data_IF_181986547002
#
_entry.id   IF_181986547002
#
_cell.length_a   1.000
_cell.length_b   1.000
_cell.length_c   1.000
_cell.angle_alpha   90.00
_cell.angle_beta   90.00
_cell.angle_gamma   90.00
#
_symmetry.space_group_name_H-M   'P 1'
#
loop_
_entity.id
_entity.type
_entity.pdbx_description
1 polymer ?
#
# COMPACT_ATOMS: atom_id res chain seq x y z
N UNK A 1 -28.65 17.43 38.04
CA UNK A 1 -28.23 16.28 36.85
C UNK A 1 -27.42 17.36 35.96
N UNK A 2 -25.72 16.77 36.31
CA UNK A 2 -24.79 18.10 35.93
C UNK A 2 -24.16 16.72 34.42
N UNK A 3 -24.28 17.70 33.21
CA UNK A 3 -23.75 16.77 32.67
C UNK A 3 -22.18 17.02 32.08
N UNK A 4 -21.73 15.67 32.60
CA UNK A 4 -20.06 15.79 32.82
C UNK A 4 -19.57 16.34 31.11
N UNK A 5 -18.78 17.55 31.12
CA UNK A 5 -18.20 17.61 29.90
C UNK A 5 -17.01 16.82 30.07
N UNK A 6 -16.77 16.08 28.58
CA UNK A 6 -15.79 15.40 29.00
C UNK A 6 -14.20 16.24 28.35
N UNK A 7 -13.44 15.79 29.19
CA UNK A 7 -12.43 16.71 29.18
C UNK A 7 -11.24 16.84 27.94
N UNK A 8 -10.27 17.52 27.77
CA UNK A 8 -9.42 17.62 26.60
C UNK A 8 -8.42 16.59 26.50
N UNK A 9 -8.46 15.71 28.13
CA UNK A 9 -7.50 14.72 27.81
C UNK A 9 -8.49 13.76 26.97
N UNK A 10 -9.53 13.62 26.74
CA UNK A 10 -10.38 12.14 25.88
C UNK A 10 -9.88 12.83 24.62
N UNK A 11 -9.96 14.15 24.41
CA UNK A 11 -9.72 14.52 22.81
C UNK A 11 -8.14 13.91 22.47
N UNK A 12 -7.51 14.19 22.84
CA UNK A 12 -5.90 13.92 23.22
C UNK A 12 -5.80 12.41 22.86
N UNK A 13 -6.46 11.50 24.16
CA UNK A 13 -6.44 10.07 23.76
C UNK A 13 -7.24 9.74 22.38
N UNK A 14 -8.31 10.69 21.90
CA UNK A 14 -8.83 10.05 20.35
C UNK A 14 -7.95 10.49 19.46
N UNK A 15 -7.03 11.49 19.51
CA UNK A 15 -6.16 11.83 18.82
C UNK A 15 -4.92 10.75 18.59
N UNK A 16 -4.78 9.93 19.34
CA UNK A 16 -4.15 9.17 19.30
C UNK A 16 -4.17 7.94 19.04
N UNK A 17 -5.24 7.62 17.61
CA UNK A 17 -5.99 6.31 17.56
C UNK A 17 -5.49 5.39 17.16
N UNK A 18 -4.96 4.81 18.25
CA UNK A 18 -3.79 3.30 17.56
C UNK A 18 -4.69 2.47 16.46
N UNK A 19 -4.51 2.47 15.27
CA UNK A 19 -5.06 1.69 14.48
C UNK A 19 -5.23 0.32 14.73
N UNK A 20 -6.30 -0.07 14.30
CA UNK A 20 -7.07 -1.33 14.98
C UNK A 20 -5.88 -2.51 14.35
N UNK A 21 -5.56 -3.62 14.97
CA UNK A 21 -5.30 -4.66 14.96
C UNK A 21 -5.67 -5.69 13.66
N UNK A 22 -6.85 -5.64 13.60
CA UNK A 22 -7.60 -6.07 12.47
C UNK A 22 -7.25 -4.98 11.00
N UNK A 23 -7.85 -3.57 11.48
CA UNK A 23 -7.40 -3.30 10.15
C UNK A 23 -5.75 -2.85 9.24
N UNK A 24 -4.72 -3.53 10.24
CA UNK A 24 -3.60 -3.25 10.15
C UNK A 24 -3.36 -4.48 10.00
N UNK A 25 -3.92 -5.82 10.20
CA UNK A 25 -3.64 -6.62 9.35
C UNK A 25 -4.34 -7.02 7.89
N UNK A 26 -5.85 -6.01 7.92
CA UNK A 26 -6.20 -6.36 6.51
C UNK A 26 -5.26 -5.69 5.27
N UNK A 27 -5.14 -4.53 6.16
CA UNK A 27 -4.02 -4.03 4.81
C UNK A 27 -3.00 -4.42 4.43
N UNK A 28 -1.70 -5.34 5.60
CA UNK A 28 -0.70 -5.95 5.25
C UNK A 28 -1.29 -7.27 4.39
N UNK A 29 -2.56 -7.77 4.53
CA UNK A 29 -3.44 -9.35 3.59
C UNK A 29 -3.37 -8.48 1.93
N UNK A 30 -4.01 -7.44 2.01
CA UNK A 30 -4.60 -7.16 0.80
C UNK A 30 -2.49 -6.39 0.11
N UNK A 31 -2.20 -5.97 0.60
CA UNK A 31 -0.84 -5.49 -0.04
C UNK A 31 0.01 -6.25 -0.48
N UNK A 32 -0.11 -7.65 0.42
CA UNK A 32 0.67 -8.72 -0.08
C UNK A 32 0.00 -9.57 -1.21
N UNK A 33 -1.34 -9.62 -1.17
CA UNK A 33 -1.79 -10.44 -2.35
C UNK A 33 -1.82 -9.64 -4.23
N UNK A 34 -1.80 -7.93 -3.78
CA UNK A 34 -1.73 -7.21 -4.69
C UNK A 34 0.01 -7.00 -5.31
N UNK A 35 0.27 -6.92 -4.36
CA UNK A 35 2.11 -7.10 -4.56
C UNK A 35 2.22 -8.58 -4.97
N UNK A 36 2.02 -9.45 -4.56
CA UNK A 36 2.47 -10.74 -5.16
C UNK A 36 2.18 -10.63 -6.35
N UNK A 37 0.85 -10.67 -6.77
CA UNK A 37 0.01 -11.11 -8.13
C UNK A 37 0.60 -9.96 -8.88
N UNK A 38 0.56 -9.26 -8.75
CA UNK A 38 1.10 -7.72 -9.96
C UNK A 38 2.66 -8.23 -10.06
N UNK A 39 3.54 -8.75 -9.01
CA UNK A 39 5.10 -8.85 -9.37
C UNK A 39 5.32 -10.28 -10.10
N UNK A 40 4.37 -11.29 -10.19
CA UNK A 40 4.10 -12.37 -10.82
C UNK A 40 3.90 -12.38 -11.93
N UNK A 41 2.59 -11.37 -11.99
CA UNK A 41 1.91 -10.89 -13.41
C UNK A 41 3.21 -10.76 -14.42
N UNK A 42 3.62 -9.67 -14.12
CA UNK A 42 5.01 -8.65 -14.52
C UNK A 42 5.82 -9.72 -14.80
N UNK A 43 6.34 -10.68 -14.15
CA UNK A 43 7.37 -11.55 -14.59
C UNK A 43 7.30 -12.42 -15.42
N UNK A 44 5.91 -12.79 -15.55
CA UNK A 44 5.09 -13.86 -16.48
C UNK A 44 5.04 -13.08 -17.59
N UNK A 45 4.58 -12.03 -17.87
CA UNK A 45 4.72 -10.78 -19.28
C UNK A 45 5.55 -10.01 -19.92
N UNK A 46 6.87 -9.88 -19.34
CA UNK A 46 8.17 -9.38 -19.33
C UNK A 46 9.57 -10.06 -19.81
N UNK A 47 9.44 -11.42 -18.80
CA UNK A 47 10.69 -12.07 -18.72
C UNK A 47 9.89 -13.61 -18.97
N UNK A 48 9.72 -14.21 -19.29
CA UNK A 48 8.85 -15.83 -19.84
C UNK A 48 8.28 -15.03 -21.18
N UNK A 49 9.06 -16.05 -21.57
CA UNK A 49 8.75 -16.47 -23.49
C UNK A 49 7.65 -17.53 -24.00
N UNK A 50 7.00 -17.35 -24.67
CA UNK A 50 5.57 -18.43 -25.13
C UNK A 50 6.74 -19.49 -25.68
N UNK A 51 6.55 -20.62 -26.03
CA UNK A 51 6.57 -21.92 -26.27
C UNK A 51 5.82 -22.02 -27.83
N UNK A 52 5.09 -21.05 -27.94
CA UNK A 52 3.71 -21.62 -29.00
C UNK A 52 3.24 -19.65 -29.56
N UNK A 53 3.56 -19.46 -31.12
CA UNK A 53 3.68 -18.32 -31.53
C UNK A 53 2.38 -17.75 -31.61
N UNK A 54 1.53 -18.49 -31.36
CA UNK A 54 0.30 -18.29 -31.27
C UNK A 54 -0.93 -17.65 -29.73
N UNK A 55 0.24 -17.83 -29.15
CA UNK A 55 -0.04 -17.97 -27.71
C UNK A 55 -0.29 -16.23 -27.31
N UNK A 56 -1.42 -15.65 -26.84
CA UNK A 56 -1.74 -14.49 -26.24
C UNK A 56 -1.03 -14.38 -25.04
N UNK A 57 -0.55 -15.50 -24.35
CA UNK A 57 -0.03 -15.23 -23.13
C UNK A 57 0.92 -15.86 -22.82
N UNK A 58 2.26 -15.62 -22.27
CA UNK A 58 3.69 -15.94 -21.89
C UNK A 58 3.68 -16.79 -21.23
N UNK A 59 3.10 -17.20 -20.30
CA UNK A 59 2.18 -18.78 -19.17
C UNK A 59 0.96 -18.78 -18.81
N UNK A 60 1.12 -20.11 -19.08
CA UNK A 60 -0.73 -20.16 -18.50
C UNK A 60 -1.09 -19.82 -17.47
N UNK A 61 -0.65 -19.41 -16.30
CA UNK A 61 -1.64 -18.78 -14.82
C UNK A 61 -1.07 -16.97 -15.28
N UNK A 62 -0.59 -16.69 -16.23
CA UNK A 62 -0.63 -15.48 -16.41
C UNK A 62 -2.12 -14.46 -16.67
N UNK A 63 -3.34 -15.24 -17.27
CA UNK A 63 -4.30 -14.78 -17.42
C UNK A 63 -4.88 -14.34 -15.82
N UNK A 64 -4.75 -15.69 -15.13
CA UNK A 64 -5.10 -16.05 -13.49
C UNK A 64 -4.56 -14.48 -12.80
N UNK A 65 -2.76 -14.99 -12.95
CA UNK A 65 -2.45 -14.24 -12.03
C UNK A 65 -2.70 -12.37 -12.64
N UNK A 66 -3.08 -12.07 -13.80
CA UNK A 66 -3.71 -10.28 -14.00
C UNK A 66 -5.01 -10.59 -13.96
N UNK A 67 -6.03 -11.14 -13.45
CA UNK A 67 -7.53 -11.07 -12.94
C UNK A 67 -7.54 -10.88 -11.36
N UNK A 68 -6.27 -11.87 -10.63
CA UNK A 68 -6.52 -11.70 -9.54
C UNK A 68 -5.84 -10.55 -9.17
N UNK A 69 -4.78 -9.60 -9.57
CA UNK A 69 -4.04 -8.55 -9.52
C UNK A 69 -5.11 -7.44 -9.46
N UNK A 70 -6.28 -7.90 -10.63
CA UNK A 70 -7.35 -6.61 -10.99
C UNK A 70 -8.25 -6.88 -9.76
N UNK A 71 -8.82 -7.76 -9.17
CA UNK A 71 -9.38 -8.25 -8.15
C UNK A 71 -9.31 -7.53 -6.81
N UNK A 72 -8.03 -7.98 -6.25
CA UNK A 72 -7.53 -7.82 -4.92
C UNK A 72 -7.00 -6.16 -5.62
N UNK A 73 -7.06 -4.92 -6.58
CA UNK A 73 -6.22 -3.98 -6.29
C UNK A 73 -7.67 -2.95 -5.55
N UNK A 74 -8.83 -3.12 -5.72
CA UNK A 74 -10.12 -2.40 -5.35
C UNK A 74 -10.25 -2.78 -3.30
N UNK A 75 -10.09 -3.94 -3.18
CA UNK A 75 -9.66 -4.16 -1.60
C UNK A 75 -8.63 -3.57 -1.12
N UNK A 76 -7.20 -3.41 -1.75
CA UNK A 76 -6.15 -2.79 -0.90
C UNK A 76 -6.49 -1.25 -0.94
N UNK A 77 -7.04 -0.39 -2.32
CA UNK A 77 -7.88 0.77 -2.10
C UNK A 77 -8.33 1.18 -0.94
N UNK A 78 -9.57 0.37 -0.84
CA UNK A 78 -10.46 0.36 0.25
C UNK A 78 -9.67 0.11 1.84
N UNK A 79 -8.47 -0.92 2.13
CA UNK A 79 -7.99 -0.78 3.02
C UNK A 79 -6.98 0.17 3.08
N UNK A 80 -6.52 1.31 2.33
CA UNK A 80 -5.76 2.53 2.42
C UNK A 80 -7.32 3.55 2.72
N UNK A 81 -7.87 3.33 2.68
CA UNK A 81 -9.74 4.28 2.84
C UNK A 81 -9.15 4.22 4.27
N UNK A 82 -9.43 3.12 4.60
CA UNK A 82 -9.52 2.15 6.03
C UNK A 82 -8.57 3.37 6.76
N UNK A 83 -7.54 3.31 6.83
CA UNK A 83 -6.18 3.58 7.32
C UNK A 83 -6.19 4.95 7.42
N UNK A 84 -6.82 5.64 5.96
CA UNK A 84 -6.55 6.77 5.90
C UNK A 84 -7.06 8.12 6.86
N UNK A 85 -8.13 7.90 7.72
CA UNK A 85 -8.72 8.85 8.24
C UNK A 85 -7.98 8.48 10.22
N UNK A 86 -7.66 7.51 10.13
CA UNK A 86 -7.49 6.58 11.58
C UNK A 86 -5.86 6.89 11.49
N UNK A 87 -4.89 7.00 10.49
CA UNK A 87 -3.90 6.74 10.56
C UNK A 87 -2.87 7.53 9.90
N UNK A 88 -3.21 7.68 8.56
CA UNK A 88 -2.63 8.60 7.96
C UNK A 88 -2.68 10.69 7.93
N UNK A 89 -3.84 10.83 8.18
CA UNK A 89 -4.33 11.80 9.03
C UNK A 89 -4.33 12.56 10.23
N UNK A 90 -4.25 11.89 11.59
CA UNK A 90 -3.48 11.73 12.12
C UNK A 90 -2.27 12.21 12.74
N UNK A 91 -1.41 11.26 11.68
CA UNK A 91 0.12 11.27 11.87
C UNK A 91 0.45 12.58 10.61
N UNK A 92 0.27 13.06 9.92
CA UNK A 92 0.19 14.51 9.22
C UNK A 92 -0.22 15.61 10.21
N UNK A 93 -1.49 15.39 10.85
CA UNK A 93 -1.50 16.57 11.89
C UNK A 93 -0.84 16.61 13.05
N UNK A 94 -0.59 16.05 13.68
CA UNK A 94 0.34 15.35 15.00
C UNK A 94 1.77 16.24 14.67
N UNK A 95 2.48 15.96 13.32
CA UNK A 95 3.69 16.61 12.81
C UNK A 95 4.71 15.82 14.00
N UNK A 96 4.38 14.38 14.18
CA UNK A 96 5.48 13.22 14.87
C UNK A 96 5.95 13.25 13.17
N UNK A 97 7.75 13.44 13.55
CA UNK A 97 8.81 13.35 12.64
C UNK A 97 8.82 11.93 12.25
N UNK A 98 8.65 11.28 13.46
CA UNK A 98 8.95 9.69 12.90
C UNK A 98 8.41 8.96 12.02
N UNK A 99 9.19 8.34 10.93
CA UNK A 99 8.63 8.04 9.78
C UNK A 99 8.10 8.17 9.12
N UNK A 100 7.73 10.18 8.57
CA UNK A 100 7.10 10.84 8.34
C UNK A 100 7.24 10.91 6.74
N UNK A 101 8.55 10.82 6.68
CA UNK A 101 9.14 11.17 5.09
C UNK A 101 8.46 9.71 4.26
N UNK A 102 8.79 8.55 4.76
CA UNK A 102 8.16 7.06 4.56
C UNK A 102 6.08 7.03 4.32
N UNK A 103 5.64 7.55 5.32
CA UNK A 103 4.27 7.99 5.15
C UNK A 103 3.79 8.69 4.39
N UNK A 104 4.42 10.05 4.09
CA UNK A 104 4.26 10.98 2.90
C UNK A 104 4.69 10.38 1.80
N UNK A 105 5.74 9.67 1.26
CA UNK A 105 6.08 8.84 0.22
C UNK A 105 5.08 8.03 -0.59
N UNK A 106 4.52 7.22 0.74
CA UNK A 106 3.24 5.91 0.62
C UNK A 106 2.12 7.09 -0.13
N UNK A 107 1.62 7.84 1.02
CA UNK A 107 0.31 8.60 0.39
C UNK A 107 0.14 9.61 -0.81
N UNK A 108 1.57 9.62 -1.02
CA UNK A 108 2.08 10.49 -2.47
C UNK A 108 1.87 9.71 -3.81
N UNK A 109 2.71 8.28 -3.31
CA UNK A 109 2.86 7.42 -4.24
C UNK A 109 1.23 6.76 -4.77
N UNK A 110 0.52 6.43 -4.01
CA UNK A 110 -0.66 5.78 -3.86
C UNK A 110 -1.44 6.23 -4.96
N UNK A 111 -1.47 7.48 -5.26
CA UNK A 111 -2.91 8.40 -6.27
C UNK A 111 -1.88 7.61 -7.62
N UNK A 112 -1.16 8.17 -7.99
CA UNK A 112 -0.75 8.41 -9.39
C UNK A 112 -0.10 6.43 -9.70
N UNK A 113 -0.35 5.18 -8.46
CA UNK A 113 -0.55 3.99 -8.50
C UNK A 113 -2.15 3.78 -9.05
N UNK A 114 -2.97 3.96 -8.29
CA UNK A 114 -4.14 3.59 -8.47
C UNK A 114 -4.56 4.35 -9.97
N UNK A 115 -4.34 5.22 -10.13
CA UNK A 115 -4.94 6.49 -11.38
C UNK A 115 -4.58 5.67 -12.75
N UNK A 116 -3.26 5.59 -12.92
CA UNK A 116 -2.68 4.81 -13.98
C UNK A 116 -3.79 2.79 -13.99
N UNK A 117 -3.41 2.23 -12.73
CA UNK A 117 -3.94 1.46 -12.79
C UNK A 117 -5.41 1.13 -13.70
N UNK A 118 -6.00 2.70 -13.47
CA UNK A 118 -7.41 2.52 -14.47
C UNK A 118 -6.93 3.24 -15.54
N UNK A 119 -6.26 4.00 -15.76
CA UNK A 119 -6.00 4.46 -17.33
C UNK A 119 -5.33 3.43 -18.18
N UNK A 120 -4.42 2.15 -17.49
CA UNK A 120 -4.08 1.50 -18.43
C UNK A 120 -5.71 0.41 -19.00
N UNK A 121 -6.34 0.24 -18.31
CA UNK A 121 -8.18 -0.43 -18.93
C UNK A 121 -8.37 0.10 -19.82
N UNK A 122 -8.68 1.95 -19.69
CA UNK A 122 -9.44 2.52 -20.64
C UNK A 122 -8.73 3.34 -21.99
N UNK A 123 -7.63 3.27 -22.06
CA UNK A 123 -6.97 3.81 -23.00
C UNK A 123 -6.63 3.02 -24.20
N UNK A 124 -7.24 3.45 -25.26
CA UNK A 124 -7.13 3.43 -26.51
C UNK A 124 -6.31 3.31 -27.16
N UNK A 125 -5.53 4.40 -27.68
CA UNK A 125 -3.96 4.38 -28.28
C UNK A 125 -2.92 3.82 -27.12
N UNK A 126 -2.14 2.75 -27.96
CA UNK A 126 -0.92 2.10 -27.58
C UNK A 126 -0.10 3.14 -27.29
N UNK A 127 0.39 4.03 -27.49
CA UNK A 127 1.18 5.22 -26.62
C UNK A 127 0.78 5.63 -25.59
N UNK A 128 -0.43 6.22 -25.52
CA UNK A 128 -1.03 6.40 -23.80
C UNK A 128 -1.24 5.13 -22.89
N UNK A 129 -1.13 3.57 -23.11
CA UNK A 129 -1.54 2.70 -22.30
C UNK A 129 0.23 2.31 -22.10
N UNK A 130 0.86 2.83 -22.96
CA UNK A 130 2.50 1.81 -22.29
C UNK A 130 2.93 3.15 -21.69
N UNK A 131 2.81 4.45 -21.47
CA UNK A 131 3.14 5.62 -20.52
C UNK A 131 2.84 5.19 -19.26
N UNK A 132 1.20 4.85 -19.28
CA UNK A 132 0.49 4.43 -18.16
C UNK A 132 0.83 2.71 -17.42
N UNK A 133 1.62 1.96 -17.93
CA UNK A 133 2.11 1.06 -17.84
C UNK A 133 3.59 1.62 -16.97
N UNK A 134 4.02 1.78 -17.85
CA UNK A 134 5.37 2.79 -16.57
C UNK A 134 5.33 3.56 -15.80
N UNK A 135 4.11 4.32 -15.48
CA UNK A 135 3.65 5.07 -14.37
C UNK A 135 3.36 4.20 -13.41
N UNK A 136 2.07 2.90 -13.59
CA UNK A 136 1.75 2.02 -13.09
C UNK A 136 3.32 1.10 -12.26
N UNK A 137 4.08 0.75 -12.87
CA UNK A 137 5.07 -0.16 -12.69
C UNK A 137 5.94 0.45 -11.83
N UNK A 138 6.77 1.75 -12.23
CA UNK A 138 7.10 2.57 -11.50
C UNK A 138 6.58 3.07 -9.55
N UNK A 139 5.40 3.49 -9.80
CA UNK A 139 4.74 4.04 -8.36
C UNK A 139 4.56 2.88 -7.80
N UNK A 140 4.35 1.59 -8.29
CA UNK A 140 3.88 0.74 -7.88
C UNK A 140 5.12 -0.21 -6.73
N UNK A 141 6.46 -0.23 -7.55
CA UNK A 141 7.68 -0.87 -7.22
C UNK A 141 7.96 0.12 -6.05
N UNK A 142 8.38 1.46 -6.30
CA UNK A 142 8.56 2.05 -5.29
C UNK A 142 7.81 2.32 -4.07
N UNK A 143 6.48 2.31 -4.16
CA UNK A 143 5.10 2.15 -2.72
C UNK A 143 6.03 0.77 -2.31
N UNK A 144 5.57 -0.56 -2.83
CA UNK A 144 5.66 -1.57 -2.33
C UNK A 144 7.64 -1.41 -1.54
N UNK A 145 8.65 -0.76 -2.20
CA UNK A 145 9.69 -0.52 -1.38
C UNK A 145 9.90 0.31 -0.16
N UNK A 146 9.09 1.80 -0.10
CA UNK A 146 8.72 2.40 0.71
C UNK A 146 7.85 1.89 1.82
N UNK A 147 6.62 1.05 1.68
CA UNK A 147 6.08 0.34 2.37
C UNK A 147 6.41 -1.04 3.19
N UNK A 148 7.59 -1.18 2.73
CA UNK A 148 8.58 -2.27 3.75
C UNK A 148 9.48 -1.88 4.21
N UNK A 149 10.04 -0.27 3.56
CA UNK A 149 10.54 0.24 4.95
C UNK A 149 10.46 0.77 6.33
N UNK A 150 8.59 1.78 5.43
CA UNK A 150 7.88 1.68 6.38
C UNK A 150 7.56 1.27 7.84
N UNK A 151 7.52 -0.21 7.17
CA UNK A 151 7.17 -1.31 8.36
C UNK A 151 8.76 -1.64 8.88
N UNK A 152 10.14 -1.91 8.46
CA UNK A 152 11.02 -2.25 9.37
C UNK A 152 11.52 -1.41 10.07
N UNK A 153 11.11 0.28 9.98
CA UNK A 153 11.06 1.05 10.66
C UNK A 153 10.65 1.22 11.78
N UNK A 154 9.26 0.56 11.92
CA UNK A 154 8.59 0.38 12.95
C UNK A 154 9.17 -1.10 13.69
N UNK A 155 9.54 -1.94 13.12
CA UNK A 155 10.21 -2.80 13.73
C UNK A 155 11.17 -2.27 14.70
N UNK A 156 12.24 -1.77 14.01
CA UNK A 156 13.56 -1.51 15.05
C UNK A 156 13.26 -0.15 15.99
N UNK A 157 12.44 0.22 15.73
CA UNK A 157 12.07 1.17 16.89
C UNK A 157 11.07 0.48 18.27
N UNK A 158 10.68 -0.72 17.73
CA UNK A 158 10.17 -1.19 19.04
C UNK A 158 11.55 -2.18 19.67
N UNK A 159 12.36 -2.65 18.75
CA UNK A 159 13.67 -3.41 19.38
C UNK A 159 14.37 -2.24 20.42
N UNK A 160 14.68 -0.90 19.99
CA UNK A 160 15.43 -0.34 20.46
C UNK A 160 15.04 0.29 21.89
N UNK A 161 13.28 0.00 21.63
CA UNK A 161 12.63 0.69 23.56
C UNK A 161 12.98 -0.45 24.26
N UNK A 162 13.01 -1.87 23.44
CA UNK A 162 12.80 -3.21 24.74
C UNK A 162 14.77 -3.74 24.80
N UNK A 163 15.39 -2.98 24.11
CA UNK A 163 16.74 -3.08 24.88
C UNK A 163 17.01 -2.05 25.57
N UNK A 164 16.56 -0.71 25.45
CA UNK A 164 16.80 0.11 26.60
C UNK A 164 15.89 0.04 27.85
N UNK A 165 14.58 -0.71 27.81
CA UNK A 165 14.25 -1.44 28.91
C UNK A 165 15.14 -2.46 29.97
N UNK A 166 15.52 -3.01 29.18
CA UNK A 166 16.79 -4.27 29.65
C UNK A 166 18.01 -4.21 30.19
N UNK A 167 18.33 -2.59 29.95
CA UNK A 167 19.93 -2.43 30.86
C UNK A 167 19.62 -2.18 32.46
N UNK A 168 20.19 -3.13 33.27
CA UNK A 168 20.28 -2.93 34.96
C UNK A 168 20.95 -1.71 35.11
#
# INVERSE_FOLDING_TARGET
QEVAAAGPENDAAKAAQVMSRLTAWFVHATALCVGITGLVYGWMRYFVESDDEFSLANHPAEPAMHEAHVLFAPVLVFACGMIWLEHVLSRLRSGVKERRRTGIALAGLLLPMIASGYLIQVSVSEEWRAAWIWVHVVTSLLWLVTYLVHQLQRARAGTMVFELDRQP
#
